data_IF_457264266250
#
_entry.id   IF_457264266250
#
_cell.length_a   1.000
_cell.length_b   1.000
_cell.length_c   1.000
_cell.angle_alpha   90.00
_cell.angle_beta   90.00
_cell.angle_gamma   90.00
#
_symmetry.space_group_name_H-M   'P 1'
#
loop_
_entity.id
_entity.type
_entity.pdbx_description
1 polymer ?
#
# COMPACT_ATOMS: atom_id res chain seq x y z
N UNK A 1 19.55 -10.68 -21.03
CA UNK A 1 18.40 -10.12 -19.85
C UNK A 1 17.59 -10.34 -19.99
N UNK A 2 16.63 -11.12 -18.84
CA UNK A 2 15.30 -11.44 -19.77
C UNK A 2 14.05 -10.46 -18.88
N UNK A 3 13.95 -9.48 -19.83
CA UNK A 3 12.36 -8.75 -18.99
C UNK A 3 11.45 -9.42 -18.23
N UNK A 4 11.19 -9.50 -16.68
CA UNK A 4 10.42 -10.20 -16.49
C UNK A 4 9.39 -9.32 -16.48
N UNK A 5 8.25 -9.66 -17.13
CA UNK A 5 6.74 -9.08 -17.12
C UNK A 5 5.88 -8.90 -16.03
N UNK A 6 6.05 -7.96 -15.13
CA UNK A 6 4.95 -7.72 -13.77
C UNK A 6 3.43 -7.55 -14.53
N UNK A 7 2.51 -8.94 -14.20
CA UNK A 7 1.39 -8.65 -14.46
C UNK A 7 0.38 -8.24 -13.06
N UNK A 8 -0.11 -7.17 -13.49
CA UNK A 8 -0.88 -6.77 -12.63
C UNK A 8 -2.13 -7.58 -12.58
N UNK A 9 -2.77 -8.82 -11.88
CA UNK A 9 -3.79 -9.43 -11.61
C UNK A 9 -4.67 -8.92 -10.38
N UNK A 10 -5.90 -8.23 -11.43
CA UNK A 10 -7.14 -7.72 -10.79
C UNK A 10 -8.21 -8.98 -10.18
N UNK A 11 -8.95 -8.37 -9.56
CA UNK A 11 -9.59 -9.32 -8.81
C UNK A 11 -10.51 -9.81 -10.22
N UNK A 12 -11.60 -8.59 -10.65
CA UNK A 12 -11.66 -9.72 -12.17
C UNK A 12 -10.97 -10.29 -13.28
N UNK A 13 -9.97 -10.12 -13.00
CA UNK A 13 -9.04 -11.15 -14.24
C UNK A 13 -8.97 -12.57 -13.38
N UNK A 14 -8.62 -12.64 -12.44
CA UNK A 14 -8.99 -13.69 -11.60
C UNK A 14 -10.28 -14.68 -11.04
N UNK A 15 -11.32 -13.74 -11.12
CA UNK A 15 -12.79 -14.26 -11.57
C UNK A 15 -12.82 -14.58 -12.81
N UNK A 16 -12.46 -13.89 -13.50
CA UNK A 16 -12.89 -14.82 -15.38
C UNK A 16 -11.91 -15.75 -15.41
N UNK A 17 -11.14 -15.75 -14.95
CA UNK A 17 -10.44 -17.35 -15.05
C UNK A 17 -11.03 -18.50 -14.61
N UNK A 18 -11.36 -18.29 -13.35
CA UNK A 18 -12.22 -19.36 -12.39
C UNK A 18 -13.64 -19.39 -13.36
N UNK A 19 -14.52 -18.63 -13.32
CA UNK A 19 -15.47 -18.52 -15.04
C UNK A 19 -15.27 -19.29 -16.53
N UNK A 20 -14.11 -19.13 -16.65
CA UNK A 20 -13.69 -20.22 -17.20
C UNK A 20 -13.03 -21.33 -17.69
N UNK A 21 -13.50 -21.85 -16.35
CA UNK A 21 -13.12 -22.84 -15.55
C UNK A 21 -11.64 -23.23 -15.34
N UNK A 22 -10.76 -22.39 -14.88
CA UNK A 22 -9.50 -22.55 -14.33
C UNK A 22 -9.82 -23.23 -12.99
N UNK A 23 -9.06 -24.22 -12.67
CA UNK A 23 -9.08 -24.90 -11.07
C UNK A 23 -8.41 -23.91 -10.52
N UNK A 24 -8.83 -23.97 -8.63
CA UNK A 24 -7.44 -23.32 -7.92
C UNK A 24 -5.85 -23.99 -7.80
N UNK A 25 -5.51 -25.11 -8.45
CA UNK A 25 -4.69 -25.83 -9.08
C UNK A 25 -3.78 -24.73 -10.29
N UNK A 26 -4.31 -24.61 -11.34
CA UNK A 26 -4.24 -24.44 -12.63
C UNK A 26 -3.55 -22.22 -12.21
N UNK A 27 -4.44 -22.28 -11.24
CA UNK A 27 -4.23 -20.99 -10.48
C UNK A 27 -3.02 -20.76 -9.86
N UNK A 28 -2.38 -21.50 -8.97
CA UNK A 28 -1.19 -21.79 -8.50
C UNK A 28 -0.23 -22.16 -8.74
N UNK A 29 -0.21 -22.41 -10.16
CA UNK A 29 0.79 -22.56 -10.83
C UNK A 29 0.87 -21.22 -11.81
N UNK A 30 0.24 -20.83 -12.22
CA UNK A 30 -0.04 -19.77 -13.11
C UNK A 30 0.69 -18.64 -11.93
N UNK A 31 0.04 -18.47 -10.79
CA UNK A 31 0.41 -17.09 -10.01
C UNK A 31 1.37 -17.46 -8.93
N UNK A 32 2.46 -18.77 -9.18
CA UNK A 32 3.30 -19.50 -8.95
C UNK A 32 3.62 -19.48 -7.10
N UNK A 33 2.32 -19.75 -6.75
CA UNK A 33 2.24 -20.11 -5.29
C UNK A 33 1.25 -21.26 -5.17
N UNK A 34 1.15 -21.53 -3.49
CA UNK A 34 0.65 -23.13 -3.06
C UNK A 34 -1.18 -23.04 -3.48
N UNK A 35 -1.29 -23.53 -3.79
CA UNK A 35 -3.29 -23.89 -3.88
C UNK A 35 -3.85 -23.47 -2.71
N UNK A 36 -3.55 -23.66 -1.85
CA UNK A 36 -3.78 -22.48 -0.12
C UNK A 36 -4.06 -21.52 -0.34
N UNK A 37 -2.86 -20.97 -0.96
CA UNK A 37 -2.36 -19.33 -0.84
C UNK A 37 -3.62 -18.59 -2.12
N UNK A 38 -3.98 -19.82 -3.03
CA UNK A 38 -4.92 -19.45 -4.29
C UNK A 38 -6.17 -18.53 -3.63
N UNK A 39 -6.65 -19.46 -2.33
CA UNK A 39 -7.94 -19.60 -1.64
C UNK A 39 -8.09 -17.76 -1.05
N UNK A 40 -7.09 -17.51 -0.11
CA UNK A 40 -5.98 -16.78 0.29
C UNK A 40 -6.66 -15.27 -0.48
N UNK A 41 -6.15 -15.83 -2.02
CA UNK A 41 -5.84 -14.55 -2.63
C UNK A 41 -7.45 -14.08 -3.54
N UNK A 42 -7.89 -14.93 -3.34
CA UNK A 42 -9.64 -15.38 -4.07
C UNK A 42 -10.75 -15.14 -2.63
N UNK A 43 -10.32 -15.64 -1.70
CA UNK A 43 -10.89 -14.85 -0.44
C UNK A 43 -11.10 -13.42 0.40
N UNK A 44 -9.88 -13.15 -0.14
CA UNK A 44 -9.42 -11.32 0.29
C UNK A 44 -9.69 -10.61 -1.01
N UNK A 45 -9.75 -11.39 -2.22
CA UNK A 45 -10.45 -10.06 -3.24
C UNK A 45 -11.62 -9.39 -3.00
N UNK A 46 -11.54 -8.13 -2.49
CA UNK A 46 -12.16 -6.96 -2.30
C UNK A 46 -12.17 -5.65 -3.52
N UNK A 47 -13.19 -5.65 -3.86
CA UNK A 47 -13.33 -3.92 -4.80
C UNK A 47 -12.03 -3.34 -5.28
N UNK A 48 -11.08 -3.96 -5.82
CA UNK A 48 -9.85 -2.93 -5.56
C UNK A 48 -8.53 -4.43 -6.46
N UNK A 49 -7.66 -3.30 -6.97
CA UNK A 49 -6.52 -4.28 -8.06
C UNK A 49 -5.76 -4.87 -6.93
N UNK A 50 -5.60 -5.97 -7.19
CA UNK A 50 -4.32 -6.45 -6.17
C UNK A 50 -2.73 -6.14 -7.45
N UNK A 51 -1.58 -5.81 -6.54
CA UNK A 51 -0.49 -5.89 -6.72
C UNK A 51 0.09 -6.79 -6.59
N UNK A 52 0.49 -7.39 -7.64
CA UNK A 52 1.99 -8.46 -7.05
C UNK A 52 3.51 -7.77 -7.29
N UNK A 53 3.91 -7.97 -6.43
CA UNK A 53 5.80 -7.81 -6.64
C UNK A 53 6.68 -8.92 -6.42
N UNK A 54 6.99 -8.75 -7.45
CA UNK A 54 8.43 -9.68 -7.48
C UNK A 54 9.69 -9.29 -6.74
N UNK A 55 9.57 -9.94 -5.29
CA UNK A 55 11.45 -10.05 -4.55
C UNK A 55 12.00 -11.20 -4.97
N UNK A 56 13.22 -10.25 -4.80
CA UNK A 56 13.80 -11.49 -4.65
C UNK A 56 13.79 -12.44 -3.49
N UNK A 57 14.16 -13.68 -3.42
CA UNK A 57 14.24 -14.48 -2.21
C UNK A 57 12.85 -15.49 -2.04
N UNK A 58 12.29 -16.37 -3.34
CA UNK A 58 11.04 -17.10 -3.17
C UNK A 58 9.94 -16.65 -2.53
N UNK A 59 9.57 -15.82 -2.38
CA UNK A 59 8.59 -14.53 -1.62
C UNK A 59 7.72 -14.05 -2.88
N UNK A 60 6.00 -14.12 -2.49
CA UNK A 60 5.60 -13.17 -3.69
C UNK A 60 4.63 -12.38 -2.75
N UNK A 61 5.00 -11.03 -3.06
CA UNK A 61 4.41 -9.96 -2.37
C UNK A 61 2.81 -9.46 -2.78
N UNK A 62 1.93 -9.43 -2.32
CA UNK A 62 0.57 -9.07 -2.91
C UNK A 62 0.65 -7.56 -1.42
N UNK A 63 0.17 -6.46 -2.30
CA UNK A 63 -0.23 -5.58 -1.88
C UNK A 63 -1.74 -5.10 -2.40
N UNK A 64 -2.48 -5.08 -1.53
CA UNK A 64 -4.47 -5.15 -1.21
C UNK A 64 -4.89 -3.49 -0.91
N UNK A 65 -5.22 -2.57 -1.24
CA UNK A 65 -6.04 -1.74 -0.98
C UNK A 65 -6.68 -1.93 0.36
N UNK A 66 -7.29 -1.35 1.32
CA UNK A 66 -7.95 -1.70 2.23
C UNK A 66 -8.92 -0.29 2.09
N UNK A 67 -10.49 -0.34 2.24
CA UNK A 67 -11.50 0.42 3.01
C UNK A 67 -11.25 0.66 4.05
N UNK A 68 -11.92 1.56 4.41
CA UNK A 68 -12.05 2.13 6.17
C UNK A 68 -12.72 1.06 7.30
N UNK A 69 -14.02 0.38 6.38
CA UNK A 69 -14.66 -0.86 6.98
C UNK A 69 -13.44 -1.74 7.40
N UNK A 70 -13.06 -2.57 6.26
CA UNK A 70 -11.45 -3.96 7.04
C UNK A 70 -10.79 -2.95 7.56
N UNK A 71 -10.13 -1.81 7.84
CA UNK A 71 -9.28 -1.73 8.90
C UNK A 71 -9.10 -1.87 9.99
N UNK A 72 -10.41 -1.72 10.81
CA UNK A 72 -11.18 -2.07 11.85
C UNK A 72 -10.23 -3.64 12.18
N UNK A 73 -10.20 -4.56 11.65
CA UNK A 73 -9.89 -6.04 12.10
C UNK A 73 -8.76 -6.11 12.35
N UNK A 74 -7.74 -5.25 12.11
CA UNK A 74 -6.37 -5.14 12.09
C UNK A 74 -5.75 -4.33 13.63
N UNK A 75 -6.52 -3.02 13.70
CA UNK A 75 -6.43 -2.38 14.80
C UNK A 75 -5.51 -2.59 15.97
N UNK A 76 -6.42 -3.82 16.59
CA UNK A 76 -5.88 -4.16 18.05
C UNK A 76 -4.60 -5.54 18.10
N UNK A 77 -4.35 -5.67 16.83
CA UNK A 77 -3.62 -6.63 16.79
C UNK A 77 -2.11 -6.32 15.82
N UNK A 78 -1.84 -4.88 15.26
CA UNK A 78 -0.93 -4.29 14.45
C UNK A 78 0.26 -3.62 15.64
N UNK A 79 1.77 -4.86 15.35
CA UNK A 79 2.67 -4.17 15.76
C UNK A 79 3.35 -3.16 15.03
N UNK A 80 3.39 -1.76 15.34
CA UNK A 80 4.29 -0.70 14.89
C UNK A 80 5.51 -0.91 14.36
N UNK A 81 6.26 -0.89 13.13
CA UNK A 81 7.55 -1.03 13.02
C UNK A 81 8.36 0.62 13.09
N UNK A 82 9.71 0.61 13.11
CA UNK A 82 9.90 1.53 13.58
C UNK A 82 10.80 1.75 11.86
N UNK A 83 10.70 3.33 11.86
CA UNK A 83 10.61 4.14 10.85
C UNK A 83 12.50 4.39 10.44
N UNK A 84 12.98 3.94 9.01
CA UNK A 84 13.63 4.61 8.60
C UNK A 84 14.10 6.01 7.99
N UNK A 85 13.57 7.02 8.40
CA UNK A 85 13.71 8.15 7.62
C UNK A 85 14.87 8.60 6.65
N UNK A 86 15.74 8.33 6.77
CA UNK A 86 16.92 8.59 5.57
C UNK A 86 16.37 7.72 4.44
N UNK A 87 16.44 6.14 4.98
CA UNK A 87 16.14 5.43 3.38
C UNK A 87 14.56 6.27 2.59
N UNK A 88 13.50 6.18 3.24
CA UNK A 88 12.26 6.94 3.17
C UNK A 88 12.76 7.98 1.97
N UNK A 89 13.37 9.17 2.91
CA UNK A 89 13.96 10.37 2.62
C UNK A 89 14.35 10.27 0.91
N UNK A 90 14.96 9.56 0.97
CA UNK A 90 16.20 9.33 -0.41
C UNK A 90 15.32 8.68 -1.13
N UNK A 91 14.11 7.65 -1.20
CA UNK A 91 13.48 6.85 -2.13
C UNK A 91 12.47 8.05 -2.74
N UNK A 92 11.48 8.76 -1.70
CA UNK A 92 10.99 10.16 -2.21
C UNK A 92 11.57 11.07 -3.03
N UNK A 93 12.87 11.57 -1.99
CA UNK A 93 13.46 12.73 -2.98
C UNK A 93 14.11 12.63 -4.47
N UNK A 94 14.59 11.36 -4.79
CA UNK A 94 14.94 10.60 -5.65
C UNK A 94 13.53 10.50 -6.97
N UNK A 95 12.49 10.14 -6.49
CA UNK A 95 11.43 9.34 -7.71
C UNK A 95 9.66 10.38 -7.84
N UNK A 96 10.00 11.87 -6.24
CA UNK A 96 8.26 12.11 -5.99
C UNK A 96 8.57 13.32 -5.59
N UNK A 97 9.88 13.96 -4.98
CA UNK A 97 9.86 15.04 -4.97
C UNK A 97 9.51 16.32 -5.38
N UNK A 98 9.55 16.48 -6.63
CA UNK A 98 8.14 17.06 -7.99
C UNK A 98 7.43 17.35 -7.87
N UNK A 99 6.54 16.38 -7.00
CA UNK A 99 5.49 16.22 -7.36
C UNK A 99 5.04 17.17 -5.87
N UNK A 100 3.55 17.79 -5.84
CA UNK A 100 2.73 18.09 -4.99
C UNK A 100 2.03 17.40 -4.62
N UNK A 101 0.86 17.92 -3.36
CA UNK A 101 0.15 16.69 -2.36
C UNK A 101 -0.75 16.41 -3.30
N UNK A 102 -1.59 17.02 -4.71
CA UNK A 102 -2.80 17.20 -4.70
C UNK A 102 -2.50 16.09 -5.93
N UNK A 103 -1.44 15.79 -6.50
CA UNK A 103 -0.80 14.59 -7.95
C UNK A 103 -0.76 13.25 -6.81
N UNK A 104 0.10 13.23 -5.51
CA UNK A 104 0.30 12.17 -5.11
C UNK A 104 -0.72 11.90 -4.45
N UNK A 105 -1.90 12.38 -3.79
CA UNK A 105 -3.36 11.97 -3.70
C UNK A 105 -3.87 11.32 -4.78
N UNK A 106 -3.98 12.07 -5.99
CA UNK A 106 -4.82 11.34 -6.54
C UNK A 106 -4.47 10.28 -7.32
N UNK A 107 -3.13 10.06 -7.40
CA UNK A 107 -2.04 8.98 -7.83
C UNK A 107 -2.40 7.71 -6.99
N UNK A 108 -2.41 7.79 -5.65
CA UNK A 108 -2.65 7.01 -4.38
C UNK A 108 -4.14 6.61 -4.20
N UNK A 109 -5.29 7.74 -4.60
CA UNK A 109 -6.46 6.94 -5.35
C UNK A 109 -6.86 6.66 -6.35
N UNK A 110 -6.21 6.51 -7.50
CA UNK A 110 -5.97 5.43 -8.53
C UNK A 110 -5.35 4.26 -8.24
N UNK A 111 -4.43 4.01 -7.54
CA UNK A 111 -3.34 3.45 -7.47
C UNK A 111 -4.69 2.38 -6.47
N UNK A 112 -5.30 2.87 -5.45
CA UNK A 112 -5.87 1.96 -4.41
C UNK A 112 -7.73 1.55 -5.10
N UNK A 113 -7.96 2.56 -6.09
CA UNK A 113 -9.19 2.75 -6.67
C UNK A 113 -10.53 3.03 -5.67
N UNK A 114 -9.97 3.91 -4.44
CA UNK A 114 -11.28 4.73 -3.60
C UNK A 114 -10.32 5.76 -2.85
N UNK A 115 -11.44 6.38 -2.53
CA UNK A 115 -11.12 7.90 -1.73
C UNK A 115 -10.09 7.54 -0.41
N UNK A 116 -9.51 8.30 -0.12
CA UNK A 116 -8.11 8.53 0.81
C UNK A 116 -9.48 8.81 2.17
N UNK A 117 -8.78 7.98 3.16
CA UNK A 117 -9.17 7.78 4.35
C UNK A 117 -8.76 9.33 5.29
N UNK A 118 -9.96 10.00 5.83
CA UNK A 118 -9.13 10.95 7.03
C UNK A 118 -9.54 10.72 8.14
N UNK A 119 -8.22 10.73 8.25
CA UNK A 119 -7.83 10.46 9.76
C UNK A 119 -8.54 11.09 10.71
N UNK A 120 -8.32 11.00 12.22
CA UNK A 120 -8.88 11.43 13.16
C UNK A 120 -7.98 13.07 13.61
N UNK A 121 -6.52 12.67 13.46
CA UNK A 121 -5.70 14.06 13.74
C UNK A 121 -5.58 14.93 12.46
N UNK A 122 -6.97 15.05 11.63
CA UNK A 122 -7.26 15.63 10.49
C UNK A 122 -6.03 16.73 10.71
N UNK A 123 -6.14 17.64 11.84
CA UNK A 123 -5.11 19.24 11.79
C UNK A 123 -3.32 18.79 10.86
N UNK A 124 -3.24 17.36 11.61
CA UNK A 124 -1.84 17.25 10.68
C UNK A 124 -1.87 16.26 9.21
N UNK A 125 -2.95 15.87 8.75
CA UNK A 125 -3.33 15.03 8.10
C UNK A 125 -4.28 14.88 7.44
N UNK A 126 -4.52 15.07 5.92
CA UNK A 126 -5.28 15.16 5.16
C UNK A 126 -6.30 14.18 4.30
N UNK A 127 -5.04 13.13 3.99
CA UNK A 127 -5.32 11.77 3.24
C UNK A 127 -4.41 10.40 4.13
N UNK A 128 -5.23 9.30 3.61
CA UNK A 128 -4.34 7.98 4.38
C UNK A 128 -4.97 6.78 3.75
N UNK A 129 -4.40 6.44 2.87
CA UNK A 129 -4.54 4.57 2.27
C UNK A 129 -3.82 3.74 2.90
N UNK A 130 -4.66 2.72 3.12
CA UNK A 130 -3.96 1.54 4.07
C UNK A 130 -4.02 0.23 2.70
N UNK A 131 -3.30 -0.26 3.15
CA UNK A 131 -3.08 -1.18 1.97
C UNK A 131 -2.12 -2.70 3.08
N UNK A 132 -2.71 -4.14 2.84
CA UNK A 132 -2.88 -5.25 3.68
C UNK A 132 -1.18 -5.79 2.19
N UNK A 133 -0.49 -5.88 3.07
CA UNK A 133 0.75 -6.82 2.44
C UNK A 133 0.33 -8.49 2.64
N UNK A 134 0.46 -9.13 1.42
CA UNK A 134 0.51 -10.58 1.93
C UNK A 134 1.84 -10.54 1.92
N UNK A 135 2.53 -11.71 2.60
CA UNK A 135 3.64 -12.28 2.27
C UNK A 135 3.62 -13.59 1.82
N UNK A 136 3.85 -14.36 0.67
CA UNK A 136 3.25 -15.79 0.39
C UNK A 136 4.48 -16.62 0.33
N UNK A 137 4.97 -17.34 1.25
CA UNK A 137 6.18 -17.84 1.03
C UNK A 137 6.03 -19.39 0.59
N UNK A 138 6.79 -19.74 -0.34
CA UNK A 138 7.23 -20.92 -0.59
C UNK A 138 6.76 -21.91 0.42
N UNK A 139 6.27 -23.06 0.18
CA UNK A 139 5.72 -24.52 1.47
C UNK A 139 5.66 -23.78 2.71
N UNK A 140 5.12 -22.46 2.62
CA UNK A 140 4.15 -22.19 4.04
C UNK A 140 2.87 -22.41 3.65
N UNK A 141 1.77 -23.29 4.66
CA UNK A 141 0.78 -22.50 4.38
C UNK A 141 -0.32 -21.61 4.48
N UNK A 142 0.28 -20.63 5.20
CA UNK A 142 0.04 -19.40 5.91
C UNK A 142 0.88 -18.12 5.19
N UNK A 143 -0.25 -17.04 4.61
CA UNK A 143 0.90 -15.67 4.34
C UNK A 143 1.37 -14.96 5.77
N UNK A 144 1.85 -14.24 6.17
CA UNK A 144 2.47 -13.48 6.85
C UNK A 144 2.15 -11.75 6.42
N UNK A 145 1.15 -11.65 7.43
CA UNK A 145 0.50 -10.23 7.05
C UNK A 145 1.17 -9.15 7.58
N UNK A 146 1.26 -7.78 7.01
CA UNK A 146 1.39 -6.13 7.21
C UNK A 146 0.59 -5.38 6.96
N UNK A 147 0.55 -4.29 7.49
CA UNK A 147 -0.74 -3.25 7.86
C UNK A 147 1.08 -2.16 6.86
N UNK A 148 0.73 -1.30 5.63
CA UNK A 148 1.39 0.07 5.34
C UNK A 148 0.33 0.97 5.19
N UNK A 149 0.50 2.07 6.16
CA UNK A 149 0.31 3.50 5.55
C UNK A 149 0.63 4.40 4.92
N UNK A 150 0.19 4.82 3.50
CA UNK A 150 0.58 5.99 3.22
C UNK A 150 -0.46 7.13 3.34
N UNK A 151 0.06 8.30 3.73
CA UNK A 151 -0.68 9.35 4.19
C UNK A 151 0.35 10.49 3.95
N UNK A 152 -0.29 11.61 4.18
CA UNK A 152 0.29 12.81 3.66
C UNK A 152 0.42 12.89 5.82
N UNK A 153 1.46 13.60 6.22
CA UNK A 153 1.85 14.59 7.35
C UNK A 153 2.97 15.32 7.33
N UNK A 154 2.06 16.41 7.68
CA UNK A 154 2.50 17.92 8.06
C UNK A 154 3.20 18.10 6.98
N UNK A 155 2.51 17.64 5.56
CA UNK A 155 2.75 18.35 4.16
C UNK A 155 4.05 17.25 3.64
N UNK A 156 4.54 16.68 3.94
CA UNK A 156 5.05 15.70 3.64
C UNK A 156 4.58 13.96 3.52
N UNK A 157 4.68 13.20 2.61
CA UNK A 157 3.99 11.82 2.18
C UNK A 157 4.92 11.43 3.58
N UNK A 158 4.52 9.94 4.04
CA UNK A 158 4.83 9.54 4.79
C UNK A 158 4.11 7.86 4.76
N UNK A 159 4.96 6.86 4.98
CA UNK A 159 4.75 5.33 5.07
C UNK A 159 5.40 4.79 5.94
N UNK A 160 4.16 3.78 6.44
CA UNK A 160 4.20 3.52 7.75
C UNK A 160 4.16 1.55 7.64
N UNK A 161 4.83 0.84 8.13
CA UNK A 161 4.48 -0.42 8.35
C UNK A 161 4.25 -0.85 9.84
N UNK A 162 2.90 -1.99 9.55
CA UNK A 162 3.03 -2.34 11.02
C UNK A 162 2.51 -3.87 10.40
N UNK A 163 3.28 -5.02 11.53
CA UNK A 163 3.11 -6.08 11.51
C UNK A 163 1.20 -6.44 12.11
N UNK A 164 1.02 -7.83 11.68
CA UNK A 164 0.10 -8.02 11.66
C UNK A 164 0.25 -9.32 12.46
N UNK A 165 -0.23 -9.47 13.88
CA UNK A 165 -0.22 -10.54 14.34
C UNK A 165 -1.25 -11.59 14.49
N UNK A 166 -1.01 -13.09 14.47
CA UNK A 166 -2.63 -13.36 14.84
C UNK A 166 -3.05 -13.39 16.25
N UNK A 167 -4.37 -13.76 16.18
CA UNK A 167 -5.08 -13.34 17.58
C UNK A 167 -4.31 -14.19 18.52
N UNK A 168 -3.74 -15.65 18.27
CA UNK A 168 -3.41 -16.20 19.37
C UNK A 168 -2.02 -16.51 19.86
N UNK A 169 -1.79 -15.11 19.48
CA UNK A 169 -0.32 -14.78 19.73
C UNK A 169 -0.75 -13.02 20.87
N UNK A 170 -1.31 -12.50 20.87
CA UNK A 170 -1.89 -11.25 21.35
C UNK A 170 -1.11 -11.06 22.58
N UNK A 171 -1.32 -11.99 23.25
CA UNK A 171 -0.82 -12.47 24.82
C UNK A 171 0.44 -12.14 24.90
N UNK A 172 0.85 -13.01 23.97
CA UNK A 172 2.73 -12.90 23.93
C UNK A 172 3.26 -10.98 23.39
N UNK A 173 2.17 -10.96 22.28
CA UNK A 173 3.14 -9.24 22.00
C UNK A 173 2.50 -8.48 22.78
N UNK A 174 1.26 -8.51 23.75
CA UNK A 174 1.32 -7.33 25.00
C UNK A 174 1.97 -6.12 24.75
N UNK A 175 2.23 -6.34 25.31
CA UNK A 175 3.73 -5.22 25.82
C UNK A 175 4.22 -4.51 24.42
N UNK A 176 4.25 -5.29 23.30
CA UNK A 176 4.72 -4.74 22.20
C UNK A 176 3.76 -4.24 21.13
N UNK A 177 2.75 -4.27 21.41
CA UNK A 177 1.27 -3.77 20.67
C UNK A 177 1.34 -2.02 21.15
N UNK A 178 1.86 -1.50 22.16
CA UNK A 178 2.41 0.23 22.34
C UNK A 178 3.77 0.60 22.01
N UNK A 179 4.56 -0.09 21.10
CA UNK A 179 6.05 0.25 21.32
C UNK A 179 6.53 -0.23 19.70
N UNK A 180 7.60 0.55 18.90
CA UNK A 180 8.12 0.78 17.95
C UNK A 180 9.27 -0.53 18.12
N UNK A 181 9.00 -1.54 16.82
CA UNK A 181 10.11 -2.82 16.85
C UNK A 181 10.41 -2.75 15.77
N UNK A 182 11.84 -3.03 15.51
CA UNK A 182 12.82 -3.21 14.20
C UNK A 182 11.60 -4.27 13.55
N UNK A 183 12.32 -3.84 12.02
CA UNK A 183 12.01 -4.94 11.05
C UNK A 183 11.85 -6.88 11.30
N UNK A 184 11.00 -7.22 11.17
CA UNK A 184 11.13 -8.96 11.39
C UNK A 184 12.15 -9.42 10.29
N UNK A 185 13.41 -9.16 10.56
CA UNK A 185 14.13 -9.57 8.96
C UNK A 185 14.16 -10.80 8.17
N UNK A 186 13.56 -11.99 9.21
CA UNK A 186 13.28 -13.37 8.32
C UNK A 186 11.76 -13.21 7.62
N UNK A 187 10.98 -12.43 7.97
CA UNK A 187 10.00 -12.22 7.12
C UNK A 187 9.82 -11.23 6.35
N UNK A 188 10.18 -9.79 6.45
CA UNK A 188 10.19 -8.54 5.88
C UNK A 188 11.37 -7.44 6.23
N UNK A 189 12.54 -7.87 5.46
CA UNK A 189 13.75 -7.20 5.75
C UNK A 189 13.49 -5.09 5.33
N UNK A 190 14.33 -4.75 5.84
CA UNK A 190 14.71 -2.99 5.53
C UNK A 190 14.50 -3.08 3.79
N UNK A 191 15.39 -3.94 3.25
CA UNK A 191 15.57 -3.36 1.71
C UNK A 191 14.48 -3.99 1.06
N UNK A 192 13.49 -4.97 1.56
CA UNK A 192 12.41 -5.27 1.01
C UNK A 192 10.79 -4.29 1.53
N UNK A 193 10.93 -3.47 2.76
CA UNK A 193 10.02 -2.62 2.93
C UNK A 193 10.23 -1.21 1.82
N UNK A 194 11.39 -0.77 1.82
CA UNK A 194 12.04 0.14 1.24
C UNK A 194 11.44 -0.31 -0.63
N UNK A 195 11.87 -1.32 -0.71
CA UNK A 195 11.77 -1.59 -2.37
C UNK A 195 10.32 -1.85 -2.50
N UNK A 196 8.84 -2.04 -1.55
CA UNK A 196 7.66 -2.02 -1.62
C UNK A 196 7.50 -0.37 -2.10
N UNK A 197 8.39 0.33 -0.63
CA UNK A 197 7.63 2.16 -0.89
C UNK A 197 7.92 2.78 -2.21
N UNK A 198 9.45 2.40 -2.78
CA UNK A 198 10.00 2.47 -4.25
C UNK A 198 9.24 2.49 -5.00
N UNK A 199 8.50 0.47 -5.25
CA UNK A 199 7.14 0.21 -6.13
C UNK A 199 6.28 1.53 -6.12
N UNK A 200 5.48 1.64 -4.53
CA UNK A 200 4.53 3.16 -5.01
C UNK A 200 4.73 4.07 -5.52
N UNK A 201 6.31 4.64 -4.76
CA UNK A 201 6.82 5.73 -5.55
C UNK A 201 7.19 5.80 -7.16
N UNK A 202 7.26 4.92 -7.39
CA UNK A 202 7.36 5.39 -8.91
C UNK A 202 6.33 5.11 -9.27
N UNK A 203 4.91 3.83 -9.17
CA UNK A 203 3.68 4.31 -9.69
C UNK A 203 3.28 5.14 -9.82
N UNK A 204 3.05 6.15 -8.71
CA UNK A 204 2.58 7.45 -8.54
C UNK A 204 3.63 8.49 -9.82
N UNK A 205 4.85 8.21 -9.44
CA UNK A 205 5.79 9.27 -10.83
C UNK A 205 5.10 8.87 -11.63
N UNK A 206 4.80 7.46 -11.99
CA UNK A 206 4.43 7.14 -13.80
C UNK A 206 3.00 7.78 -13.93
N UNK A 207 1.80 7.36 -12.83
CA UNK A 207 0.67 8.22 -13.46
C UNK A 207 0.49 9.87 -13.12
N UNK A 208 1.63 10.48 -12.40
CA UNK A 208 1.35 11.82 -12.42
C UNK A 208 1.72 12.36 -14.00
N UNK A 209 2.61 11.36 -14.88
CA UNK A 209 3.33 12.12 -15.73
C UNK A 209 2.04 12.81 -16.97
N UNK A 210 0.97 12.07 -16.93
CA UNK A 210 -0.65 12.43 -17.55
C UNK A 210 -1.66 12.79 -17.25
N UNK A 211 -1.33 13.09 -15.84
CA UNK A 211 -2.73 13.30 -14.71
C UNK A 211 -3.40 14.34 -15.07
N UNK A 212 -3.02 15.26 -15.63
CA UNK A 212 -4.10 16.37 -16.33
C UNK A 212 -5.00 15.93 -17.14
N UNK A 213 -4.57 15.43 -18.44
CA UNK A 213 -5.13 14.77 -19.11
C UNK A 213 -6.57 14.11 -19.22
N UNK A 214 -6.31 13.19 -18.03
CA UNK A 214 -7.48 12.37 -17.67
C UNK A 214 -8.41 12.41 -16.35
N UNK A 215 -7.63 13.51 -15.90
CA UNK A 215 -8.31 13.90 -14.07
C UNK A 215 -8.79 14.64 -14.45
N UNK A 216 -10.64 14.94 -14.00
CA UNK A 216 -11.44 15.68 -14.37
C UNK A 216 -12.02 16.26 -12.70
N UNK A 217 -11.78 15.43 -11.80
CA UNK A 217 -12.68 15.87 -10.56
C UNK A 217 -12.28 16.80 -9.47
N UNK A 218 -12.79 18.00 -9.35
CA UNK A 218 -12.18 19.08 -8.44
C UNK A 218 -12.32 18.44 -6.70
N UNK A 219 -11.39 19.01 -6.24
CA UNK A 219 -11.07 18.37 -4.63
C UNK A 219 -10.28 19.79 -4.08
N UNK A 220 -10.29 19.29 -3.26
CA UNK A 220 -9.48 20.86 -1.57
C UNK A 220 -9.49 20.25 -0.74
N UNK A 221 -8.12 19.81 -0.38
CA UNK A 221 -7.57 19.27 1.12
C UNK A 221 -7.02 20.50 1.85
N UNK A 222 -6.67 20.17 2.93
CA UNK A 222 -5.97 21.01 4.25
C UNK A 222 -4.86 20.46 5.26
N UNK A 223 -3.85 21.06 5.67
CA UNK A 223 -2.90 20.16 6.74
C UNK A 223 -2.48 21.48 7.37
N UNK A 224 -3.69 21.20 8.38
CA UNK A 224 -3.89 22.96 9.13
C UNK A 224 -2.47 23.28 9.86
N UNK A 225 -1.71 22.26 10.34
CA UNK A 225 -0.34 21.91 11.41
C UNK A 225 0.41 22.74 10.62
N UNK A 226 0.59 22.95 9.26
CA UNK A 226 1.73 23.36 8.46
C UNK A 226 0.70 24.74 7.46
N UNK A 227 -0.44 25.02 7.67
CA UNK A 227 -1.47 25.63 7.07
C UNK A 227 -0.44 25.64 5.58
N UNK A 228 -1.08 24.17 4.97
CA UNK A 228 -1.03 24.13 3.32
C UNK A 228 -2.78 23.49 2.71
N UNK A 229 -2.49 24.27 1.89
CA UNK A 229 -3.93 23.65 1.31
C UNK A 229 -3.57 23.29 -0.52
N UNK A 230 -4.18 22.16 -0.63
CA UNK A 230 -3.80 21.75 -2.34
C UNK A 230 -5.15 21.27 -2.49
N UNK A 231 -5.16 20.68 -3.62
CA UNK A 231 -6.08 20.16 -4.73
C UNK A 231 -5.76 20.41 -6.37
N UNK A 232 -7.12 20.10 -6.81
CA UNK A 232 -7.37 20.33 -7.78
C UNK A 232 -8.88 21.27 -8.97
N UNK A 233 -8.41 22.13 -9.86
CA UNK A 233 -9.53 23.00 -9.98
C UNK A 233 -9.24 23.56 -10.95
N UNK A 234 -10.30 24.03 -12.18
CA UNK A 234 -10.29 24.30 -13.57
C UNK A 234 -9.24 23.51 -14.17
N UNK A 235 -9.04 22.45 -14.33
CA UNK A 235 -8.42 21.80 -15.13
C UNK A 235 -6.37 21.75 -14.41
N UNK A 236 -6.11 22.37 -13.43
CA UNK A 236 -4.99 22.04 -12.90
C UNK A 236 -5.02 22.23 -11.46
N UNK A 237 -3.42 20.88 -10.64
CA UNK A 237 -3.22 21.53 -9.76
C UNK A 237 -3.09 22.61 -8.72
N UNK A 238 -2.93 22.22 -7.86
CA UNK A 238 -2.61 23.74 -6.95
C UNK A 238 -1.96 23.16 -5.41
N UNK A 239 -1.38 24.11 -5.35
CA UNK A 239 -0.54 23.76 -3.27
C UNK A 239 0.00 25.57 -3.29
N UNK A 240 -0.38 25.95 -2.05
CA UNK A 240 -0.18 27.16 -1.74
C UNK A 240 0.10 26.96 0.27
N UNK A 241 0.98 27.11 0.64
CA UNK A 241 1.56 27.30 1.83
C UNK A 241 1.14 28.85 2.99
N UNK A 242 0.27 28.74 3.94
CA UNK A 242 0.13 30.19 4.36
C UNK A 242 1.23 30.77 5.26
N UNK A 243 1.66 32.05 5.52
CA UNK A 243 2.10 32.15 6.19
C UNK A 243 2.15 32.06 7.90
#
# INVERSE_FOLDING_TARGET
>A
MGTKHHITINETQIKRMIEKGLSPKDLAEILRVGEKQVQIILGDAMEGEIHELDCPYNKKILLIPLLKGQIKQYKDRDLSIKYNYLSYYLILERTISHLGLGEIYVALKVFSGHEGLINPNAHKVSFGFYFLIKILIANHDEAIEYLLLARDYKGGLEFRFHKIIKESEKDKFRQQLTTYNKPFSQELNRNEMDGIIGYIAGYINGVTRNINEWYHEEFSRSVDSVKLCYGYKNGSFYQYQGE
#
